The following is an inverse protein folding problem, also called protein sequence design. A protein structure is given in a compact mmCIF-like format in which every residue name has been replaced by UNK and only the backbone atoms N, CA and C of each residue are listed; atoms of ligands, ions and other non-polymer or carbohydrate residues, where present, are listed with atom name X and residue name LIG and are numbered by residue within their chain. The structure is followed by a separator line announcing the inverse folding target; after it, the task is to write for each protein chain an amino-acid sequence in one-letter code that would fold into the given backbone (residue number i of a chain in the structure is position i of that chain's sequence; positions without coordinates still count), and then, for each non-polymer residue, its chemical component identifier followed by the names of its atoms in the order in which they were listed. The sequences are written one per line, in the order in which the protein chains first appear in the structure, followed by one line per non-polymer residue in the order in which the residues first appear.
data_IF_607689798046
#
_entry.id   IF_607689798046
#
_cell.length_a   1.000
_cell.length_b   1.000
_cell.length_c   1.000
_cell.angle_alpha   90.00
_cell.angle_beta   90.00
_cell.angle_gamma   90.00
#
_symmetry.space_group_name_H-M   'P 1'
#
loop_
_entity.id
_entity.type
_entity.pdbx_description
1 polymer ?
#
# COMPACT_ATOMS: atom_id res chain seq x y z
N UNK A 1 23.01 18.78 -8.16
CA UNK A 1 21.36 19.39 -8.28
C UNK A 1 20.57 18.24 -7.82
N UNK A 2 20.07 17.80 -6.98
CA UNK A 2 19.57 17.09 -5.67
C UNK A 2 17.84 17.49 -5.15
N UNK A 3 17.56 18.96 -5.53
CA UNK A 3 16.81 19.27 -5.29
C UNK A 3 15.52 19.12 -6.24
N UNK A 4 14.92 18.31 -6.41
CA UNK A 4 13.46 18.17 -7.39
C UNK A 4 13.09 16.91 -7.31
N UNK A 5 13.67 15.95 -6.18
CA UNK A 5 12.96 14.62 -6.25
C UNK A 5 11.91 14.69 -4.61
N UNK A 6 11.52 16.45 -4.18
CA UNK A 6 11.02 15.79 -3.05
C UNK A 6 9.73 16.99 -3.06
N UNK A 7 9.31 17.13 -4.41
CA UNK A 7 7.95 17.72 -4.43
C UNK A 7 7.09 16.68 -4.84
N UNK A 8 6.61 15.85 -4.30
CA UNK A 8 5.35 15.65 -4.23
C UNK A 8 4.58 14.89 -3.17
N UNK A 9 4.10 16.10 -2.13
CA UNK A 9 3.88 15.50 -0.57
C UNK A 9 2.97 14.14 -0.66
N UNK A 10 3.41 12.88 -0.93
CA UNK A 10 2.51 11.49 -1.14
C UNK A 10 1.09 12.15 -0.44
N UNK A 11 0.10 12.42 -1.48
CA UNK A 11 -1.30 12.30 -1.22
C UNK A 11 -2.00 11.44 -0.12
N UNK A 12 -1.10 10.26 0.30
CA UNK A 12 -1.23 9.42 1.14
C UNK A 12 -0.82 9.74 2.45
N UNK A 13 0.43 10.36 2.67
CA UNK A 13 1.52 10.80 3.57
C UNK A 13 0.12 11.75 4.15
N UNK A 14 0.06 13.03 3.30
CA UNK A 14 -0.73 14.32 3.61
C UNK A 14 -2.21 13.60 4.27
N UNK A 15 -2.69 12.62 3.38
CA UNK A 15 -3.67 11.55 4.60
C UNK A 15 -3.77 11.23 5.24
N UNK A 16 -2.48 10.48 5.84
CA UNK A 16 -2.46 9.88 6.85
C UNK A 16 -2.05 10.96 8.21
N UNK A 17 -1.40 11.88 7.64
CA UNK A 17 -1.29 13.05 8.70
C UNK A 17 -2.72 13.96 8.97
N UNK A 18 -3.46 14.26 8.33
CA UNK A 18 -4.55 14.58 8.14
C UNK A 18 -5.51 14.01 9.11
N UNK A 19 -5.52 12.11 8.90
CA UNK A 19 -7.24 11.52 9.73
C UNK A 19 -5.55 11.34 10.88
N UNK A 20 -4.38 11.28 11.02
CA UNK A 20 -4.12 10.66 12.53
C UNK A 20 -4.73 11.96 13.51
N UNK A 21 -4.47 13.37 12.97
CA UNK A 21 -5.74 14.85 13.33
C UNK A 21 -6.65 14.73 13.95
N UNK A 22 -7.43 14.17 12.94
CA UNK A 22 -8.93 13.47 13.11
C UNK A 22 -9.18 12.34 14.44
N UNK A 23 -8.50 11.76 14.22
CA UNK A 23 -8.49 10.48 15.31
C UNK A 23 -8.10 10.64 16.47
N UNK A 24 -6.82 11.29 16.36
CA UNK A 24 -6.03 12.12 17.87
C UNK A 24 -6.81 13.09 18.63
N UNK A 25 -7.67 14.13 18.13
CA UNK A 25 -8.83 14.78 19.47
C UNK A 25 -9.25 14.02 19.58
N UNK A 26 -10.27 12.63 19.01
CA UNK A 26 -10.85 12.24 19.51
C UNK A 26 -10.72 10.81 20.52
N UNK A 27 -9.44 10.47 20.25
CA UNK A 27 -8.72 9.50 21.16
C UNK A 27 -8.56 9.81 22.73
N UNK A 28 -8.36 11.41 23.10
CA UNK A 28 -7.78 12.17 23.82
C UNK A 28 -8.78 12.58 25.12
N UNK A 29 -10.17 11.71 24.73
CA UNK A 29 -11.60 12.41 25.25
C UNK A 29 -11.41 10.85 26.43
N UNK A 30 -10.95 10.06 26.36
CA UNK A 30 -11.27 8.47 26.58
C UNK A 30 -10.29 7.77 27.39
N UNK A 31 -9.16 8.31 27.23
CA UNK A 31 -7.54 7.53 27.12
C UNK A 31 -6.94 8.41 28.27
N UNK A 32 -6.55 7.77 29.31
CA UNK A 32 -5.78 8.35 30.25
C UNK A 32 -4.20 7.98 30.29
N UNK A 33 -3.84 7.46 29.34
CA UNK A 33 -2.25 7.18 28.89
C UNK A 33 -2.44 7.40 27.20
N UNK A 34 -0.91 8.18 27.30
CA UNK A 34 -0.85 7.94 26.02
C UNK A 34 0.14 6.74 25.19
N UNK A 35 -0.07 5.91 25.84
CA UNK A 35 0.84 4.28 25.43
C UNK A 35 -0.30 3.84 24.92
N UNK A 36 -1.71 3.49 25.76
CA UNK A 36 -2.88 3.57 25.42
C UNK A 36 -3.28 4.05 24.04
N UNK A 37 -2.94 4.88 23.86
CA UNK A 37 -4.22 6.19 22.76
C UNK A 37 -2.70 5.70 21.71
N UNK A 38 -1.55 5.51 21.89
CA UNK A 38 -0.80 4.71 20.29
C UNK A 38 -1.32 3.45 19.95
N UNK A 39 -1.32 2.77 21.25
CA UNK A 39 -2.12 0.88 20.45
C UNK A 39 -3.60 1.24 19.73
N UNK A 40 -4.40 1.91 20.31
CA UNK A 40 -5.86 1.98 19.86
C UNK A 40 -5.66 3.15 18.42
N UNK A 41 -4.69 3.72 18.23
CA UNK A 41 -4.34 4.52 16.94
C UNK A 41 -3.71 3.13 16.21
N UNK A 42 -3.00 2.70 16.13
CA UNK A 42 -2.02 1.38 15.78
C UNK A 42 -3.18 0.65 15.06
N UNK A 43 -3.93 -0.04 16.20
CA UNK A 43 -5.16 -0.87 15.43
C UNK A 43 -6.39 -0.59 14.97
N UNK A 44 -6.58 0.96 14.85
CA UNK A 44 -7.33 1.39 13.87
C UNK A 44 -6.63 1.84 12.51
N UNK A 45 -5.98 2.02 12.35
CA UNK A 45 -4.71 2.11 10.77
C UNK A 45 -4.58 0.89 10.65
N UNK A 46 -4.08 -0.28 11.38
CA UNK A 46 -4.18 -1.81 10.81
C UNK A 46 -5.40 -2.17 10.31
N UNK A 47 -6.41 -1.93 10.52
CA UNK A 47 -8.38 -1.55 10.46
C UNK A 47 -8.32 -1.24 9.05
N UNK A 48 -8.10 0.14 9.20
CA UNK A 48 -8.14 0.62 7.47
C UNK A 48 -7.33 0.52 6.55
N UNK A 49 -6.25 -0.05 6.64
CA UNK A 49 -5.50 -0.55 6.26
C UNK A 49 -5.24 -2.00 5.44
N UNK A 50 -6.23 -2.86 6.38
CA UNK A 50 -6.64 -4.25 5.51
C UNK A 50 -8.32 -4.00 4.59
N UNK A 51 -8.52 -3.15 5.04
CA UNK A 51 -10.29 -2.33 4.31
C UNK A 51 -9.63 -1.83 3.60
N UNK A 52 -8.77 -0.49 3.24
CA UNK A 52 -8.33 -0.27 1.80
C UNK A 52 -7.47 -1.56 1.41
N UNK A 53 -6.74 -2.28 1.10
CA UNK A 53 -6.79 -3.44 0.62
C UNK A 53 -7.21 -4.50 0.03
N UNK A 54 -8.26 -4.57 0.41
CA UNK A 54 -9.48 -5.45 0.22
C UNK A 54 -10.43 -4.88 -1.02
N UNK A 55 -10.38 -3.54 -0.96
CA UNK A 55 -10.98 -2.69 -1.85
C UNK A 55 -10.25 -2.80 -2.74
N UNK A 56 -9.30 -2.14 -3.09
CA UNK A 56 -7.69 -2.41 -3.93
C UNK A 56 -8.06 -3.60 -4.62
N UNK A 57 -8.15 -4.65 -4.43
CA UNK A 57 -8.37 -6.07 -4.65
C UNK A 57 -9.65 -6.52 -5.81
N UNK A 58 -10.77 -5.87 -4.86
CA UNK A 58 -11.40 -5.94 -5.54
C UNK A 58 -11.85 -5.28 -6.93
N UNK A 59 -11.40 -3.91 -6.62
CA UNK A 59 -11.44 -3.16 -7.97
C UNK A 59 -10.18 -3.76 -9.51
N UNK A 60 -9.08 -4.16 -8.65
CA UNK A 60 -8.72 -4.76 -9.51
C UNK A 60 -9.18 -6.02 -9.95
N UNK A 61 -9.73 -7.09 -9.66
CA UNK A 61 -10.46 -8.23 -10.45
C UNK A 61 -11.44 -8.02 -11.14
N UNK A 62 -12.36 -6.70 -10.43
CA UNK A 62 -13.12 -5.85 -11.50
C UNK A 62 -12.88 -5.34 -12.86
N UNK A 63 -11.51 -4.77 -12.81
CA UNK A 63 -11.34 -3.62 -13.80
C UNK A 63 -11.36 -5.42 -15.62
N UNK A 64 -11.75 -4.95 -16.17
CA UNK A 64 -11.94 -5.01 -17.57
C UNK A 64 -11.08 -4.14 -18.20
N UNK A 65 -10.82 -4.74 -19.41
CA UNK A 65 -9.88 -4.34 -20.78
C UNK A 65 -11.45 -3.45 -21.61
N UNK A 66 -12.60 -3.71 -21.76
CA UNK A 66 -13.70 -3.28 -22.61
C UNK A 66 -13.25 -2.33 -23.89
N UNK A 67 -14.07 -1.05 -23.66
CA UNK A 67 -13.25 -0.49 -24.57
C UNK A 67 -12.32 0.13 -24.69
N UNK A 68 -11.21 0.09 -23.46
CA UNK A 68 -10.43 0.92 -23.40
C UNK A 68 -8.91 0.63 -24.30
N UNK A 69 -8.50 1.39 -24.23
CA UNK A 69 -7.22 0.91 -24.64
C UNK A 69 -5.91 0.17 -24.29
N UNK A 70 -5.32 -0.88 -24.66
CA UNK A 70 -4.05 -1.93 -24.22
C UNK A 70 -3.59 -0.81 -22.95
N UNK A 71 -2.81 -0.18 -23.31
CA UNK A 71 -1.88 0.98 -22.59
C UNK A 71 -2.75 1.44 -21.38
N UNK A 72 -4.21 1.97 -21.78
CA UNK A 72 -4.39 2.90 -20.68
C UNK A 72 -5.04 1.57 -19.14
N UNK A 73 -5.89 0.54 -20.10
CA UNK A 73 -5.96 -0.47 -18.82
C UNK A 73 -4.54 -1.09 -17.94
N UNK A 74 -3.69 -1.37 -18.90
CA UNK A 74 -2.58 -1.61 -18.25
C UNK A 74 -2.30 -0.37 -17.34
N UNK A 75 -1.77 1.13 -17.64
CA UNK A 75 -1.64 1.81 -16.60
C UNK A 75 -2.55 1.73 -15.13
N UNK A 76 -4.11 1.70 -15.70
CA UNK A 76 -4.83 1.06 -14.47
C UNK A 76 -4.44 0.12 -13.73
N UNK A 77 -3.87 -0.73 -14.52
CA UNK A 77 -3.78 -1.84 -13.46
C UNK A 77 -2.76 -2.02 -12.48
N UNK A 78 -1.70 -1.52 -13.00
CA UNK A 78 -0.55 -0.79 -12.61
C UNK A 78 -0.23 -0.21 -11.24
N UNK A 79 -1.51 0.88 -11.31
CA UNK A 79 -1.85 1.75 -10.53
C UNK A 79 -2.08 0.93 -9.58
N UNK A 80 -3.22 0.40 -9.38
CA UNK A 80 -3.83 -0.31 -8.47
C UNK A 80 -2.74 -1.09 -8.02
N UNK A 81 -1.79 -1.45 -8.14
CA UNK A 81 -0.94 -2.95 -7.89
C UNK A 81 0.25 -2.18 -7.22
N UNK A 82 1.04 -1.22 -7.63
CA UNK A 82 1.53 0.06 -6.77
C UNK A 82 0.90 0.14 -5.65
N UNK A 83 -0.24 1.05 -5.73
CA UNK A 83 -1.08 1.29 -4.67
C UNK A 83 -1.17 -0.14 -3.53
N UNK A 84 -1.45 -1.20 -3.88
CA UNK A 84 -1.63 -2.43 -2.84
C UNK A 84 0.20 -2.79 -2.40
N UNK A 85 1.14 -2.24 -3.13
CA UNK A 85 2.38 -3.00 -2.57
C UNK A 85 2.81 -1.42 -1.56
N UNK A 86 2.43 -0.63 -1.08
CA UNK A 86 2.73 0.05 0.17
C UNK A 86 1.06 -0.31 0.94
N UNK A 87 0.65 -0.44 1.16
CA UNK A 87 0.26 -1.59 1.74
C UNK A 87 0.88 -2.58 2.53
N UNK A 88 1.10 -3.50 1.59
CA UNK A 88 2.36 -5.11 1.73
C UNK A 88 3.08 -4.67 1.26
N UNK A 89 4.31 -4.06 1.87
CA UNK A 89 5.55 -3.95 1.43
C UNK A 89 5.96 -5.52 1.55
N UNK A 90 7.32 -6.25 0.82
CA UNK A 90 7.90 -7.28 1.00
C UNK A 90 8.84 -6.73 2.03
N UNK A 91 8.95 -7.43 3.15
CA UNK A 91 10.15 -7.18 4.08
C UNK A 91 11.07 -7.10 3.86
N UNK A 92 12.13 -6.32 3.62
CA UNK A 92 13.61 -6.26 2.98
C UNK A 92 14.12 -7.24 4.49
N UNK A 93 15.02 -7.70 3.75
CA UNK A 93 16.12 -8.54 4.26
C UNK A 93 17.14 -7.66 5.68
N UNK A 94 16.91 -7.30 6.86
CA UNK A 94 17.88 -6.49 7.44
C UNK A 94 19.49 -7.17 7.41
N UNK A 95 19.78 -8.09 6.46
CA UNK A 95 21.09 -8.40 6.66
C UNK A 95 21.81 -7.20 6.18
N UNK A 96 23.00 -6.99 6.29
CA UNK A 96 23.88 -6.45 6.05
C UNK A 96 24.90 -6.67 4.51
N UNK A 97 24.84 -8.50 4.95
CA UNK A 97 25.59 -9.00 4.10
C UNK A 97 24.41 -9.23 2.77
N UNK A 98 25.03 -9.89 1.14
CA UNK A 98 23.92 -10.16 0.77
C UNK A 98 22.81 -11.15 0.93
N UNK A 99 21.86 -10.76 0.63
CA UNK A 99 21.15 -11.80 1.42
C UNK A 99 20.59 -12.64 0.53
N UNK A 100 20.93 -14.24 0.91
CA UNK A 100 20.72 -15.30 -0.28
C UNK A 100 19.03 -15.75 -0.08
N UNK A 101 18.58 -15.10 0.64
CA UNK A 101 17.42 -15.66 0.99
C UNK A 101 15.94 -15.89 -0.07
N UNK A 102 16.11 -17.06 -1.15
CA UNK A 102 15.59 -17.40 -2.29
C UNK A 102 14.07 -17.15 -2.02
N UNK A 103 13.61 -17.52 -0.96
CA UNK A 103 12.06 -16.81 -0.69
C UNK A 103 11.59 -16.03 -1.27
N UNK A 104 12.51 -14.91 -0.82
CA UNK A 104 12.42 -13.25 -0.67
C UNK A 104 12.70 -13.10 -2.35
N UNK A 105 13.32 -13.41 -2.99
CA UNK A 105 13.56 -13.21 -4.27
C UNK A 105 12.40 -13.89 -5.26
N UNK A 106 11.86 -15.18 -4.73
CA UNK A 106 11.17 -15.61 -5.14
C UNK A 106 9.01 -14.91 -4.76
N UNK A 107 9.09 -14.43 -3.87
CA UNK A 107 8.60 -13.52 -3.45
C UNK A 107 8.18 -12.57 -4.65
N UNK A 108 9.13 -11.98 -4.94
CA UNK A 108 9.34 -10.37 -5.73
C UNK A 108 8.64 -10.88 -6.94
N UNK A 109 9.22 -12.31 -7.61
CA UNK A 109 9.14 -12.52 -9.00
C UNK A 109 7.69 -13.43 -9.19
N UNK A 110 6.94 -13.56 -8.07
CA UNK A 110 6.09 -14.32 -8.04
C UNK A 110 4.71 -13.12 -8.08
N UNK A 111 4.92 -11.90 -7.51
CA UNK A 111 4.28 -10.83 -7.31
C UNK A 111 4.36 -10.47 -8.85
N UNK A 112 5.47 -10.43 -9.61
CA UNK A 112 5.58 -9.45 -10.80
C UNK A 112 4.89 -10.92 -11.56
N UNK A 113 4.98 -12.16 -11.62
CA UNK A 113 4.35 -13.19 -12.39
C UNK A 113 2.61 -13.11 -12.17
N UNK A 114 2.52 -12.68 -11.16
CA UNK A 114 1.09 -12.53 -10.48
C UNK A 114 0.29 -11.50 -11.08
N UNK A 115 1.03 -10.42 -11.36
CA UNK A 115 1.04 -9.01 -12.47
C UNK A 115 0.33 -9.11 -13.75
N UNK A 116 1.21 -10.07 -14.55
CA UNK A 116 1.41 -10.56 -15.66
C UNK A 116 0.01 -11.43 -15.98
N UNK A 117 -0.47 -12.41 -15.13
CA UNK A 117 -1.08 -13.74 -15.45
C UNK A 117 -3.13 -12.19 -15.30
N UNK A 118 -2.29 -11.55 -13.81
CA UNK A 118 -3.92 -10.87 -13.89
C UNK A 118 -4.33 -9.65 -15.31
N UNK A 119 -3.30 -9.11 -16.14
CA UNK A 119 -3.34 -8.85 -17.44
C UNK A 119 -3.97 -9.42 -18.54
N UNK A 120 -3.39 -10.61 -17.96
CA UNK A 120 -3.63 -11.52 -19.59
C UNK A 120 -4.59 -12.42 -19.38
N UNK A 121 -5.46 -12.59 -18.17
CA UNK A 121 -6.86 -12.76 -17.96
C UNK A 121 -8.21 -11.96 -17.58
N UNK A 122 -7.82 -11.22 -17.44
CA UNK A 122 -8.64 -9.83 -17.22
C UNK A 122 -9.23 -9.31 -18.08
#
# INVERSE_FOLDING_TARGET
SFILYYVHPNLQALKQVLLLRHCFEGLLVYIDSASQAWEDLKARFARADRVRVSSLQREMYALRQDSCSVTEFFTKLKGFWEELELYRPVPDCTSTFRCKCEDMRNTKKFKEQDLVLLFLTA
#
